data_IF_713105503184
#
_entry.id   IF_713105503184
#
_cell.length_a   1.000
_cell.length_b   1.000
_cell.length_c   1.000
_cell.angle_alpha   90.00
_cell.angle_beta   90.00
_cell.angle_gamma   90.00
#
_symmetry.space_group_name_H-M   'P 1'
#
loop_
_entity.id
_entity.type
_entity.pdbx_description
1 polymer ?
#
# COMPACT_ATOMS: atom_id res chain seq x y z
N UNK A 1 14.72 -20.20 11.37
CA UNK A 1 13.60 -19.93 10.25
C UNK A 1 13.65 -18.37 10.72
N UNK A 2 14.20 -17.43 9.77
CA UNK A 2 14.79 -15.93 9.86
C UNK A 2 13.14 -15.00 9.07
N UNK A 3 12.41 -15.07 9.93
CA UNK A 3 11.13 -14.31 8.91
C UNK A 3 11.08 -13.03 9.58
N UNK A 4 12.54 -12.00 8.96
CA UNK A 4 12.79 -10.61 8.92
C UNK A 4 12.41 -10.38 8.00
N UNK A 5 11.45 -9.10 7.59
CA UNK A 5 10.98 -8.49 6.56
C UNK A 5 12.55 -7.77 6.16
N UNK A 6 12.82 -7.98 4.77
CA UNK A 6 13.90 -7.15 4.01
C UNK A 6 13.51 -5.28 3.91
N UNK A 7 14.37 -4.78 4.81
CA UNK A 7 14.27 -3.37 5.04
C UNK A 7 15.38 -2.58 5.47
N UNK A 8 15.94 -1.03 4.68
CA UNK A 8 16.32 -0.64 4.91
C UNK A 8 17.85 -0.83 4.05
N UNK A 9 17.77 -1.47 3.28
CA UNK A 9 19.35 -1.82 2.30
C UNK A 9 20.11 -0.88 1.91
N UNK A 10 19.53 0.32 1.60
CA UNK A 10 20.34 1.92 1.76
C UNK A 10 19.86 2.66 2.64
N UNK A 11 20.07 2.62 3.88
CA UNK A 11 19.69 3.76 4.73
C UNK A 11 20.20 4.94 4.50
N UNK A 12 21.07 5.16 3.86
CA UNK A 12 21.69 6.38 3.62
C UNK A 12 21.48 7.26 2.11
N UNK A 13 20.68 6.65 1.58
CA UNK A 13 20.07 6.67 0.26
C UNK A 13 19.28 8.05 0.48
N UNK A 14 19.48 8.77 -0.60
CA UNK A 14 19.04 10.54 -0.45
C UNK A 14 17.39 9.88 -1.50
N UNK A 15 16.45 10.33 -1.11
CA UNK A 15 15.15 10.52 -1.56
C UNK A 15 15.23 11.84 -2.26
N UNK A 16 14.58 11.25 -4.35
CA UNK A 16 14.86 12.30 -4.72
C UNK A 16 13.33 12.70 -5.26
N UNK A 17 12.48 13.63 -4.90
CA UNK A 17 11.24 13.93 -4.50
C UNK A 17 10.47 13.86 -6.12
N UNK A 18 9.41 13.53 -6.54
CA UNK A 18 8.48 13.34 -7.65
C UNK A 18 7.74 14.87 -7.86
N UNK A 19 8.42 16.07 -8.51
CA UNK A 19 7.96 17.34 -9.24
C UNK A 19 7.71 16.72 -10.19
N UNK A 20 7.22 15.94 -10.51
CA UNK A 20 6.37 15.68 -12.05
C UNK A 20 4.76 15.74 -11.56
N UNK A 21 3.68 16.76 -11.67
CA UNK A 21 2.33 16.78 -11.59
C UNK A 21 1.82 15.74 -11.56
N UNK A 22 1.93 15.25 -12.53
CA UNK A 22 0.89 14.22 -13.14
C UNK A 22 1.43 12.88 -12.28
N UNK A 23 2.81 12.47 -12.66
CA UNK A 23 3.15 11.19 -11.44
C UNK A 23 2.50 11.74 -9.73
N UNK A 24 2.76 12.90 -9.16
CA UNK A 24 2.31 13.04 -8.26
C UNK A 24 0.56 12.70 -7.42
N UNK A 25 0.04 13.10 -8.88
CA UNK A 25 -1.50 13.17 -8.28
C UNK A 25 -1.42 11.58 -8.65
N UNK A 26 -1.35 10.88 -9.53
CA UNK A 26 -1.28 9.10 -10.00
C UNK A 26 -1.03 8.38 -8.33
N UNK A 27 -0.12 9.08 -7.76
CA UNK A 27 0.61 8.81 -6.42
C UNK A 27 -0.42 8.89 -5.09
N UNK A 28 -1.16 10.20 -5.21
CA UNK A 28 -1.86 10.90 -4.24
C UNK A 28 -3.40 10.00 -4.43
N UNK A 29 -3.84 9.76 -5.53
CA UNK A 29 -5.11 9.04 -5.73
C UNK A 29 -5.10 8.20 -5.39
N UNK A 30 -3.89 6.63 -5.35
CA UNK A 30 -3.53 5.33 -4.93
C UNK A 30 -2.95 5.26 -3.94
N UNK A 31 -2.31 5.99 -3.30
CA UNK A 31 -1.07 5.56 -2.44
C UNK A 31 -1.19 7.22 -1.35
N UNK A 32 -2.38 7.71 -1.46
CA UNK A 32 -2.87 9.01 -0.05
C UNK A 32 -1.74 9.02 1.29
N UNK A 33 -1.41 9.98 1.72
CA UNK A 33 -0.99 10.24 2.75
C UNK A 33 -1.89 10.95 3.54
N UNK A 34 -2.53 9.90 4.76
CA UNK A 34 -3.42 10.49 5.49
C UNK A 34 -3.12 11.42 6.75
N UNK A 35 -2.28 11.64 6.82
CA UNK A 35 -1.63 12.18 8.45
C UNK A 35 -1.20 13.75 8.38
N UNK A 36 -1.57 14.12 6.69
CA UNK A 36 -1.41 15.43 6.80
C UNK A 36 -2.47 16.54 5.33
N UNK A 37 -1.97 17.18 5.04
CA UNK A 37 -2.79 17.64 3.55
C UNK A 37 -2.09 17.56 2.41
N UNK A 38 -3.13 17.96 1.65
CA UNK A 38 -2.52 17.33 0.21
C UNK A 38 -1.46 18.23 -0.38
N UNK A 39 -1.39 19.59 0.47
CA UNK A 39 -0.17 20.89 -0.05
C UNK A 39 1.04 20.60 0.99
N UNK A 40 1.22 19.61 1.47
CA UNK A 40 2.25 19.77 2.91
C UNK A 40 2.77 18.23 2.10
N UNK A 41 1.97 17.75 2.07
CA UNK A 41 1.94 15.49 1.46
C UNK A 41 2.69 16.31 0.05
N UNK A 42 2.17 16.68 -0.74
CA UNK A 42 2.83 17.62 -2.29
C UNK A 42 4.66 18.02 -2.40
N UNK A 43 4.56 18.83 -0.78
CA UNK A 43 5.80 19.79 -0.57
C UNK A 43 6.87 18.94 -0.55
N UNK A 44 6.43 18.12 0.89
CA UNK A 44 7.70 17.42 1.43
C UNK A 44 7.70 15.84 0.74
N UNK A 45 6.42 15.10 0.86
CA UNK A 45 6.35 13.79 0.14
C UNK A 45 7.24 12.71 1.47
N UNK A 46 7.01 13.05 2.31
CA UNK A 46 7.39 12.38 3.96
C UNK A 46 6.73 10.59 3.89
N UNK A 47 5.53 10.57 3.35
CA UNK A 47 5.80 9.25 3.73
C UNK A 47 6.30 8.35 2.30
N UNK A 48 5.91 8.92 1.26
CA UNK A 48 6.63 8.39 -0.03
C UNK A 48 8.07 7.82 -0.23
N UNK A 49 8.68 9.06 0.66
CA UNK A 49 10.41 8.91 1.14
C UNK A 49 10.32 7.94 2.38
N UNK A 50 9.29 7.57 3.27
CA UNK A 50 9.67 6.76 4.10
C UNK A 50 9.61 5.34 3.86
N UNK A 51 8.51 4.74 2.83
CA UNK A 51 8.69 3.96 2.03
C UNK A 51 9.62 3.36 1.31
N UNK A 52 10.07 4.29 0.28
CA UNK A 52 11.48 4.08 -0.48
C UNK A 52 12.24 3.90 0.06
N UNK A 53 12.81 4.71 1.07
CA UNK A 53 13.59 4.40 2.01
C UNK A 53 14.14 3.75 2.41
N UNK A 54 12.93 2.86 3.18
CA UNK A 54 12.42 1.64 3.79
C UNK A 54 12.57 0.35 3.02
N UNK A 55 12.03 0.25 2.06
CA UNK A 55 11.54 -0.94 1.61
C UNK A 55 12.02 -0.95 0.18
N UNK A 56 11.58 0.21 -0.58
CA UNK A 56 12.19 1.03 -2.91
C UNK A 56 13.82 0.41 -2.71
N UNK A 57 14.58 0.91 -1.26
CA UNK A 57 16.05 0.34 -1.75
C UNK A 57 16.44 -1.03 -1.75
N UNK A 58 15.52 -1.45 -1.26
CA UNK A 58 15.41 -3.12 -1.25
C UNK A 58 15.10 -4.00 -2.48
N UNK A 59 14.47 -3.13 -3.64
CA UNK A 59 13.85 -3.79 -4.97
C UNK A 59 14.49 -3.61 -5.55
N UNK A 60 15.82 -4.75 -6.12
CA UNK A 60 16.41 -4.97 -6.94
C UNK A 60 16.26 -5.06 -8.41
N UNK A 61 16.76 -4.06 -9.21
CA UNK A 61 16.03 -4.04 -10.82
C UNK A 61 14.64 -2.90 -10.59
N UNK A 62 14.16 -2.86 -9.27
CA UNK A 62 13.29 -1.14 -8.99
C UNK A 62 13.72 -0.42 -8.44
N UNK A 63 15.13 -0.14 -7.77
CA UNK A 63 15.56 0.81 -7.27
C UNK A 63 15.57 2.06 -7.35
N UNK A 64 15.04 2.47 -8.20
CA UNK A 64 14.58 3.81 -8.78
C UNK A 64 13.35 4.31 -8.16
N UNK A 65 13.07 5.35 -7.27
CA UNK A 65 12.15 6.04 -7.15
C UNK A 65 10.47 6.06 -7.99
N UNK A 66 10.78 6.36 -9.37
CA UNK A 66 10.03 6.20 -10.58
C UNK A 66 9.59 4.60 -10.43
N UNK A 67 10.37 4.30 -10.71
CA UNK A 67 10.45 2.37 -11.15
C UNK A 67 9.63 1.75 -10.05
N UNK A 68 9.68 2.59 -8.63
CA UNK A 68 9.06 1.36 -7.83
C UNK A 68 7.58 2.29 -7.27
N UNK A 69 7.33 3.42 -7.46
CA UNK A 69 6.22 3.50 -7.28
C UNK A 69 5.36 3.28 -8.42
N UNK A 70 5.67 3.43 -9.62
CA UNK A 70 5.01 2.72 -10.99
C UNK A 70 4.93 1.59 -10.84
N UNK A 71 5.32 0.38 -10.09
CA UNK A 71 5.44 -0.77 -9.94
C UNK A 71 4.06 -0.97 -8.84
N UNK A 72 4.28 -0.11 -7.68
CA UNK A 72 3.21 -0.12 -6.83
C UNK A 72 1.90 0.42 -7.07
N UNK A 73 1.46 1.08 -8.29
CA UNK A 73 0.40 1.95 -8.59
C UNK A 73 -0.20 0.41 -9.29
N UNK A 74 0.94 -0.27 -10.48
CA UNK A 74 0.20 -1.03 -11.63
C UNK A 74 -0.23 -1.78 -10.47
N UNK A 75 0.47 -2.91 -9.48
CA UNK A 75 -0.25 -3.72 -8.43
C UNK A 75 -1.48 -3.27 -7.85
N UNK A 76 -1.57 -2.02 -7.13
CA UNK A 76 -3.29 -1.46 -6.96
C UNK A 76 -4.02 -1.88 -8.20
N UNK A 77 -3.49 -1.21 -9.07
CA UNK A 77 -4.49 -1.15 -10.32
C UNK A 77 -5.07 -2.60 -10.59
N UNK A 78 -4.19 -3.73 -11.18
CA UNK A 78 -4.56 -4.75 -11.21
C UNK A 78 -5.58 -5.31 -9.95
N UNK A 79 -5.07 -5.42 -8.89
CA UNK A 79 -6.12 -5.85 -8.04
C UNK A 79 -6.97 -5.03 -7.23
N UNK A 80 -8.29 -4.51 -8.01
CA UNK A 80 -9.07 -4.11 -7.06
C UNK A 80 -9.80 -4.63 -5.71
N UNK A 81 -8.99 -5.02 -4.38
CA UNK A 81 -9.65 -5.49 -3.64
C UNK A 81 -11.04 -4.97 -3.43
N UNK A 82 -11.52 -3.79 -3.41
CA UNK A 82 -12.84 -3.47 -3.03
C UNK A 82 -13.78 -4.03 -3.98
N UNK A 83 -13.75 -3.81 -5.60
CA UNK A 83 -14.04 -4.67 -6.36
C UNK A 83 -14.41 -6.30 -6.30
N UNK A 84 -13.00 -6.98 -5.83
CA UNK A 84 -13.10 -8.14 -5.87
C UNK A 84 -14.28 -8.93 -4.34
N UNK A 85 -14.07 -8.14 -3.54
CA UNK A 85 -14.97 -7.81 -2.03
C UNK A 85 -16.46 -7.59 -2.88
N UNK A 86 -16.85 -6.73 -3.17
CA UNK A 86 -17.95 -6.60 -3.75
C UNK A 86 -18.80 -7.65 -4.14
N UNK A 87 -17.71 -8.41 -5.18
CA UNK A 87 -18.48 -9.05 -6.16
C UNK A 87 -18.50 -10.44 -5.37
N UNK A 88 -18.13 -10.25 -4.10
CA UNK A 88 -18.50 -11.67 -3.53
C UNK A 88 -19.78 -11.48 -2.21
N UNK A 89 -20.34 -10.19 -2.19
CA UNK A 89 -21.00 -9.62 -1.31
C UNK A 89 -20.61 -9.03 0.34
N UNK A 90 -19.26 -9.30 -0.19
CA UNK A 90 -18.63 -8.33 1.06
C UNK A 90 -18.50 -6.61 0.89
N UNK A 91 -19.30 -5.78 1.18
CA UNK A 91 -19.27 -4.42 1.47
C UNK A 91 -19.10 -3.67 2.62
N UNK A 92 -18.85 -2.64 2.67
CA UNK A 92 -17.99 -1.64 4.40
C UNK A 92 -19.53 -2.29 4.85
N UNK A 93 -19.32 -1.77 6.01
CA UNK A 93 -19.86 -1.26 7.31
C UNK A 93 -20.97 -2.82 7.71
N UNK A 94 -20.55 -4.25 7.80
CA UNK A 94 -21.02 -5.49 8.08
C UNK A 94 -19.67 -5.99 8.46
N UNK A 95 -20.29 -7.32 9.25
CA UNK A 95 -19.55 -8.35 9.76
C UNK A 95 -19.19 -9.63 8.88
N UNK A 96 -18.19 -9.75 8.63
CA UNK A 96 -17.55 -10.95 7.85
C UNK A 96 -16.21 -11.73 8.48
N UNK A 97 -16.93 -13.25 7.99
CA UNK A 97 -15.27 -14.02 8.75
C UNK A 97 -14.53 -14.40 7.99
N UNK A 98 -13.06 -13.88 8.66
CA UNK A 98 -11.70 -14.23 7.87
C UNK A 98 -11.69 -15.09 7.01
N UNK A 99 -12.61 -16.03 6.49
CA UNK A 99 -12.20 -17.05 5.82
C UNK A 99 -12.78 -16.78 4.97
N UNK A 100 -14.18 -15.99 4.74
CA UNK A 100 -14.97 -15.44 3.71
C UNK A 100 -13.87 -14.13 2.84
N UNK A 101 -13.25 -13.32 3.46
CA UNK A 101 -12.28 -12.25 2.90
C UNK A 101 -11.10 -13.04 1.99
N UNK A 102 -10.67 -14.06 2.94
CA UNK A 102 -9.45 -14.61 2.10
C UNK A 102 -9.62 -15.53 1.13
N UNK A 103 -11.09 -16.24 1.15
CA UNK A 103 -11.66 -16.69 -0.13
C UNK A 103 -11.95 -15.74 -1.20
N UNK A 104 -12.99 -14.59 -0.96
CA UNK A 104 -12.82 -14.02 -2.07
C UNK A 104 -12.04 -13.53 -2.45
N UNK A 105 -10.66 -12.71 -1.54
CA UNK A 105 -9.56 -12.48 -2.59
C UNK A 105 -8.86 -13.26 -3.29
N UNK A 106 -8.59 -14.37 -2.25
CA UNK A 106 -7.68 -15.73 -3.18
C UNK A 106 -8.50 -16.62 -4.55
N UNK A 107 -9.93 -16.18 -5.18
CA UNK A 107 -10.46 -16.40 -6.06
C UNK A 107 -10.07 -15.79 -7.25
N UNK A 108 -9.42 -14.19 -7.18
CA UNK A 108 -8.89 -13.83 -8.38
C UNK A 108 -7.35 -13.48 -7.78
N UNK A 109 -6.94 -13.54 -7.07
CA UNK A 109 -5.51 -13.05 -7.44
C UNK A 109 -4.67 -14.44 -7.03
N UNK A 110 -5.37 -15.43 -6.96
CA UNK A 110 -4.69 -17.15 -6.68
C UNK A 110 -3.96 -17.16 -5.51
N UNK A 111 -3.72 -16.42 -5.42
CA UNK A 111 -2.74 -16.06 -3.27
C UNK A 111 -3.76 -15.94 -2.31
N UNK A 112 -3.16 -16.48 -1.39
CA UNK A 112 -3.80 -16.20 0.00
C UNK A 112 -3.30 -15.12 0.61
N UNK A 113 -4.26 -13.89 0.62
CA UNK A 113 -3.71 -12.33 1.30
C UNK A 113 -3.28 -13.02 2.98
N UNK A 114 -2.37 -12.39 3.23
CA UNK A 114 -2.11 -11.91 4.76
C UNK A 114 -2.85 -10.83 5.17
N UNK A 115 -3.97 -11.39 6.10
CA UNK A 115 -5.25 -10.29 6.45
C UNK A 115 -4.26 -9.46 7.89
N UNK A 116 -3.81 -8.21 8.15
CA UNK A 116 -4.86 -7.84 9.32
C UNK A 116 -5.32 -7.11 10.09
N UNK A 117 -6.11 -6.96 11.41
CA UNK A 117 -6.68 -6.65 11.88
C UNK A 117 -7.15 -5.40 13.00
N UNK A 118 -7.02 -3.83 12.53
CA UNK A 118 -6.83 -3.20 13.62
C UNK A 118 -8.15 -3.17 14.41
N UNK A 119 -8.19 -3.27 16.08
CA UNK A 119 -9.36 -3.00 16.74
C UNK A 119 -9.64 -1.89 16.30
N UNK A 120 -11.67 -1.76 16.60
CA UNK A 120 -12.05 -0.49 16.43
C UNK A 120 -11.95 0.46 17.81
N UNK A 121 -11.52 1.96 17.61
CA UNK A 121 -10.91 2.59 18.22
C UNK A 121 -12.44 2.70 19.35
N UNK A 122 -13.58 2.68 18.70
CA UNK A 122 -15.16 2.83 19.34
C UNK A 122 -15.35 1.78 20.53
N UNK A 123 -14.98 0.19 19.63
CA UNK A 123 -15.60 -0.95 20.46
C UNK A 123 -14.02 -1.53 20.84
N UNK A 124 -13.15 -1.75 21.74
CA UNK A 124 -11.92 -1.82 21.40
C UNK A 124 -11.91 -3.80 22.25
N UNK A 125 -13.01 -4.25 22.10
CA UNK A 125 -13.35 -5.85 22.64
C UNK A 125 -13.84 -6.45 21.53
N UNK A 126 -13.85 -6.12 20.22
CA UNK A 126 -14.31 -7.22 19.16
C UNK A 126 -12.72 -7.20 18.46
#
# INVERSE_FOLDING_TARGET
>A
NKNTPLNNCAPDATYHKIDDPGMFKQMDDRWTELTSDVKDSKEHQRFWQHEFIKHGTCCEGHDTEGAYFKLAMRLKDRFDLLTILRASGIIPGNYYSIDSIQKAIKGVTRAVPNLYCNPDPNNPRM
#
